data_IF_426594836229
#
_entry.id   IF_426594836229
#
_cell.length_a   1.000
_cell.length_b   1.000
_cell.length_c   1.000
_cell.angle_alpha   90.00
_cell.angle_beta   90.00
_cell.angle_gamma   90.00
#
_symmetry.space_group_name_H-M   'P 1'
#
loop_
_entity.id
_entity.type
_entity.pdbx_description
1 polymer ?
#
# COMPACT_ATOMS: atom_id res chain seq x y z
N UNK A 1 11.64 2.36 -14.80
CA UNK A 1 12.54 2.51 -13.57
C UNK A 1 12.69 4.44 -14.05
N UNK A 2 12.39 4.66 -15.33
CA UNK A 2 12.39 6.21 -15.39
C UNK A 2 11.23 7.19 -14.81
N UNK A 3 10.19 6.74 -15.06
CA UNK A 3 9.02 7.37 -14.30
C UNK A 3 9.52 8.02 -12.83
N UNK A 4 10.27 6.69 -11.75
CA UNK A 4 10.47 6.96 -10.35
C UNK A 4 11.70 8.15 -10.12
N UNK A 5 12.74 7.99 -11.22
CA UNK A 5 13.62 9.02 -11.02
C UNK A 5 13.15 10.25 -11.67
N UNK A 6 12.40 10.53 -12.52
CA UNK A 6 11.92 11.69 -12.87
C UNK A 6 11.07 12.14 -11.57
N UNK A 7 10.22 11.95 -10.69
CA UNK A 7 9.66 11.97 -9.58
C UNK A 7 10.36 12.36 -8.39
N UNK A 8 11.46 11.79 -8.51
CA UNK A 8 12.90 11.49 -7.35
C UNK A 8 13.66 13.14 -7.88
N UNK A 9 13.93 13.62 -9.34
CA UNK A 9 14.43 14.63 -9.34
C UNK A 9 13.56 15.77 -9.26
N UNK A 10 12.16 15.89 -9.40
CA UNK A 10 10.86 17.32 -8.93
C UNK A 10 11.04 17.11 -7.73
N UNK A 11 11.73 16.39 -6.72
CA UNK A 11 11.19 16.21 -5.13
C UNK A 11 9.60 15.92 -4.71
N UNK A 12 9.20 14.64 -5.37
CA UNK A 12 7.80 14.71 -5.35
C UNK A 12 8.07 13.34 -4.22
N UNK A 13 9.03 12.78 -4.30
CA UNK A 13 9.15 11.20 -3.43
C UNK A 13 10.49 11.23 -3.06
N UNK A 14 11.01 10.62 -2.09
CA UNK A 14 11.97 10.19 -1.77
C UNK A 14 12.78 9.07 -2.91
N UNK A 15 13.94 8.75 -2.73
CA UNK A 15 15.02 8.05 -3.45
C UNK A 15 14.65 6.59 -3.49
N UNK A 16 14.07 6.40 -4.87
CA UNK A 16 13.64 4.68 -5.14
C UNK A 16 14.17 3.80 -5.36
N UNK A 17 15.58 4.01 -4.95
CA UNK A 17 16.37 2.63 -4.78
C UNK A 17 16.57 2.28 -3.37
N UNK A 18 15.89 1.67 -2.82
CA UNK A 18 15.65 1.68 -1.12
C UNK A 18 14.79 0.27 -0.91
N UNK A 19 15.70 -0.44 -0.02
CA UNK A 19 14.56 -2.15 0.52
C UNK A 19 14.37 -1.92 1.95
N UNK A 20 14.50 -0.57 2.24
CA UNK A 20 14.24 -0.18 3.44
C UNK A 20 12.63 -0.06 3.57
N UNK A 21 11.56 -0.31 4.91
CA UNK A 21 10.29 -0.02 4.99
C UNK A 21 10.46 0.64 6.08
N UNK A 22 12.09 1.63 6.71
CA UNK A 22 11.42 2.49 7.72
C UNK A 22 10.66 3.80 7.06
N UNK A 23 10.28 4.69 7.79
CA UNK A 23 9.49 5.91 7.49
C UNK A 23 10.35 6.57 9.11
N UNK A 24 10.35 8.37 8.62
CA UNK A 24 11.26 8.82 9.19
C UNK A 24 9.97 9.85 10.15
N UNK A 25 10.09 9.88 11.59
CA UNK A 25 9.49 10.70 12.82
C UNK A 25 8.40 11.55 11.84
N UNK A 26 8.76 12.43 11.42
CA UNK A 26 8.10 13.34 10.38
C UNK A 26 7.27 13.06 9.64
N UNK A 27 7.32 12.18 8.53
CA UNK A 27 6.86 11.40 7.40
C UNK A 27 5.71 10.65 8.87
N UNK A 28 5.82 10.02 9.77
CA UNK A 28 4.88 9.25 10.52
C UNK A 28 3.82 10.48 10.91
N UNK A 29 3.96 11.66 11.49
CA UNK A 29 3.59 12.66 11.87
C UNK A 29 2.64 13.37 11.11
N UNK A 30 3.01 13.18 9.70
CA UNK A 30 2.49 14.44 8.50
C UNK A 30 1.09 13.48 8.28
N UNK A 31 1.57 12.16 7.67
CA UNK A 31 0.55 11.06 7.62
C UNK A 31 -0.20 10.90 8.49
N UNK A 32 -0.18 10.93 9.76
CA UNK A 32 -0.98 10.41 10.59
C UNK A 32 -2.04 11.51 11.10
N UNK A 33 -1.64 13.14 11.12
CA UNK A 33 -2.09 14.53 11.16
C UNK A 33 -3.05 14.33 9.65
N UNK A 34 -2.83 14.22 8.14
CA UNK A 34 -3.80 14.18 7.56
C UNK A 34 -4.75 12.83 7.42
N UNK A 35 -4.23 11.75 7.79
CA UNK A 35 -5.85 10.53 7.84
C UNK A 35 -6.42 11.26 9.22
N UNK A 36 -6.19 11.96 10.06
CA UNK A 36 -6.75 12.15 11.78
C UNK A 36 -7.78 13.68 10.77
N UNK A 37 -7.49 14.32 9.96
CA UNK A 37 -8.46 15.76 9.12
C UNK A 37 -8.84 15.09 8.03
N UNK A 38 -8.62 14.06 7.50
CA UNK A 38 -9.39 13.45 5.98
C UNK A 38 -10.26 12.63 6.34
N UNK A 39 -9.84 11.20 7.00
CA UNK A 39 -10.96 10.59 7.44
C UNK A 39 -11.36 9.61 8.96
N UNK A 40 -10.89 10.79 9.72
CA UNK A 40 -11.38 11.09 11.51
C UNK A 40 -10.28 9.47 11.85
N UNK A 41 -11.07 9.75 13.18
CA UNK A 41 -10.23 8.61 14.21
C UNK A 41 -10.94 7.39 13.79
N UNK A 42 -11.23 7.12 13.71
CA UNK A 42 -11.94 5.94 12.81
C UNK A 42 -11.04 4.81 12.16
N UNK A 43 -10.26 5.74 11.36
CA UNK A 43 -9.10 5.13 10.11
C UNK A 43 -7.98 5.32 10.83
N UNK A 44 -7.55 6.16 11.94
CA UNK A 44 -6.13 6.33 12.57
C UNK A 44 -5.90 5.32 13.89
N UNK A 45 -5.11 5.01 13.95
CA UNK A 45 -4.64 3.69 15.03
C UNK A 45 -4.12 4.62 16.18
N UNK A 46 -4.36 3.54 17.29
CA UNK A 46 -3.82 4.84 18.30
C UNK A 46 -2.16 5.00 18.27
N UNK A 47 -1.63 4.05 18.23
CA UNK A 47 -0.29 4.14 18.16
C UNK A 47 0.74 4.06 16.26
N UNK A 48 1.63 4.63 15.87
CA UNK A 48 2.08 4.56 14.57
C UNK A 48 2.62 3.14 14.24
N UNK A 49 1.66 2.46 12.99
CA UNK A 49 2.37 1.81 12.67
C UNK A 49 3.60 1.01 12.07
N UNK A 50 4.36 0.29 13.16
CA UNK A 50 5.97 0.10 12.53
C UNK A 50 6.28 -0.76 11.78
N UNK A 51 7.25 -0.69 10.61
CA UNK A 51 7.25 -2.34 9.84
C UNK A 51 8.98 -2.51 10.32
N UNK A 52 9.13 -4.12 10.41
CA UNK A 52 10.61 -4.47 10.15
C UNK A 52 11.31 -4.43 8.43
N UNK A 53 12.61 -3.26 8.47
CA UNK A 53 13.04 -3.66 7.20
C UNK A 53 13.92 -5.16 7.96
N UNK A 54 14.43 -5.43 6.54
CA UNK A 54 15.39 -6.80 7.01
C UNK A 54 16.87 -6.54 7.64
N UNK A 55 17.59 -7.39 8.66
CA UNK A 55 18.77 -7.21 8.41
C UNK A 55 20.05 -7.05 7.91
N UNK A 56 19.95 -7.03 6.61
CA UNK A 56 20.92 -6.73 6.08
C UNK A 56 20.69 -5.75 4.85
N UNK A 57 19.80 -4.75 5.08
CA UNK A 57 19.18 -3.55 4.57
C UNK A 57 20.25 -2.64 4.22
N UNK A 58 20.44 -1.55 3.52
CA UNK A 58 21.16 -0.19 3.52
C UNK A 58 20.49 0.46 4.40
N UNK A 59 20.99 0.44 5.61
CA UNK A 59 19.76 0.53 7.01
C UNK A 59 19.91 2.07 6.99
N UNK A 60 20.67 3.22 6.00
CA UNK A 60 20.31 4.70 6.04
C UNK A 60 19.46 5.32 5.11
N UNK A 61 18.45 3.73 4.66
CA UNK A 61 17.38 4.07 3.65
C UNK A 61 15.66 4.49 3.91
N UNK A 62 15.48 5.24 3.99
CA UNK A 62 14.01 5.84 4.15
C UNK A 62 13.07 5.00 2.88
N UNK A 63 11.93 4.50 3.32
CA UNK A 63 10.90 3.88 2.55
C UNK A 63 10.76 5.03 1.51
N UNK A 64 10.00 4.22 0.23
CA UNK A 64 9.51 5.38 -1.17
C UNK A 64 8.32 5.96 -0.46
N UNK A 65 7.80 7.27 -0.34
CA UNK A 65 6.82 7.91 0.39
C UNK A 65 6.72 9.13 -0.60
N UNK A 66 5.83 9.58 -0.77
CA UNK A 66 5.89 11.26 -1.23
C UNK A 66 6.34 11.81 0.15
N UNK A 67 7.00 13.22 -0.42
CA UNK A 67 7.69 14.35 -0.13
C UNK A 67 6.52 15.34 1.12
N UNK A 68 5.49 14.97 0.37
CA UNK A 68 4.55 15.92 1.25
C UNK A 68 3.26 14.94 0.76
N UNK A 69 2.17 14.87 1.98
CA UNK A 69 1.21 13.95 1.87
C UNK A 69 -0.33 14.58 1.84
N UNK A 70 0.03 15.94 1.17
CA UNK A 70 -0.80 17.30 0.69
C UNK A 70 -0.73 17.31 -1.23
N UNK A 71 0.27 16.98 -1.54
CA UNK A 71 0.12 17.10 -2.55
C UNK A 71 -0.64 15.79 -2.99
N UNK A 72 -0.97 16.13 -4.52
CA UNK A 72 -1.69 14.63 -5.05
C UNK A 72 -1.38 14.69 -6.56
N UNK A 73 -1.98 13.40 -6.76
CA UNK A 73 -1.53 12.95 -7.76
C UNK A 73 -1.95 13.87 -8.91
N UNK A 74 -3.12 14.46 -8.78
CA UNK A 74 -3.86 15.53 -9.94
C UNK A 74 -3.05 16.70 -10.10
N UNK A 75 -2.24 17.44 -9.01
CA UNK A 75 -1.75 18.66 -8.72
C UNK A 75 -0.46 18.59 -9.86
N UNK A 76 -0.33 17.46 -10.17
CA UNK A 76 1.42 16.80 -11.01
C UNK A 76 0.77 16.88 -12.21
N UNK A 77 0.63 18.72 -13.02
CA UNK A 77 0.37 19.00 -14.68
C UNK A 77 1.48 18.66 -14.87
N UNK A 78 2.91 19.15 -14.30
CA UNK A 78 4.06 18.93 -14.88
C UNK A 78 4.20 17.28 -15.63
N UNK A 79 3.92 16.33 -15.14
CA UNK A 79 4.47 15.03 -15.40
C UNK A 79 3.20 13.98 -15.99
N UNK A 80 3.85 13.37 -16.89
CA UNK A 80 3.18 12.69 -17.80
C UNK A 80 2.10 11.70 -17.02
N UNK A 81 1.30 11.38 -17.56
CA UNK A 81 0.21 10.83 -16.69
C UNK A 81 0.71 9.39 -16.50
N UNK A 82 1.24 8.61 -16.94
CA UNK A 82 1.68 6.89 -15.86
C UNK A 82 2.85 7.13 -14.74
N UNK A 83 3.43 8.79 -14.92
CA UNK A 83 4.33 9.17 -13.39
C UNK A 83 3.54 9.47 -12.40
N UNK A 84 2.01 10.34 -12.83
CA UNK A 84 1.34 10.25 -12.12
C UNK A 84 0.51 9.47 -11.43
N UNK A 85 -0.08 8.58 -12.24
CA UNK A 85 -0.67 6.95 -11.95
C UNK A 85 0.68 6.11 -10.77
N UNK A 86 1.84 6.72 -10.83
CA UNK A 86 3.08 5.69 -10.16
C UNK A 86 2.76 6.38 -8.55
N UNK A 87 2.85 7.90 -9.13
CA UNK A 87 2.94 8.71 -7.41
C UNK A 87 1.71 8.91 -6.98
N UNK A 88 0.71 8.58 -7.53
CA UNK A 88 -1.17 7.94 -7.14
C UNK A 88 -0.69 6.64 -6.13
N UNK A 89 -0.10 5.53 -6.73
CA UNK A 89 -0.02 4.18 -6.28
C UNK A 89 0.97 4.54 -4.77
N UNK A 90 2.29 5.13 -4.66
CA UNK A 90 2.59 5.53 -3.69
C UNK A 90 1.99 5.77 -2.90
N UNK A 91 1.20 7.27 -2.88
CA UNK A 91 0.81 8.20 -1.93
C UNK A 91 -0.42 6.94 -1.66
N UNK A 92 -0.77 6.37 -1.91
CA UNK A 92 -2.15 5.28 -1.47
C UNK A 92 -1.25 4.19 -0.29
N UNK A 93 -0.34 3.99 -0.91
CA UNK A 93 0.58 2.92 -0.30
C UNK A 93 0.60 3.36 1.05
N UNK A 94 1.07 4.86 1.23
CA UNK A 94 2.22 5.85 2.26
C UNK A 94 0.60 5.72 3.24
N UNK A 95 -0.49 6.57 2.77
CA UNK A 95 -1.57 6.42 3.52
C UNK A 95 -1.70 5.47 3.94
N UNK A 96 -2.29 4.73 3.02
CA UNK A 96 -2.87 3.00 3.73
C UNK A 96 -1.92 2.53 4.47
N UNK A 97 -0.71 2.42 4.70
CA UNK A 97 -0.10 2.19 5.49
C UNK A 97 0.02 2.34 7.23
N UNK A 98 -0.54 3.73 7.13
CA UNK A 98 -0.44 4.28 8.23
C UNK A 98 -1.88 4.61 8.83
N UNK A 99 -3.20 3.37 8.41
CA UNK A 99 -4.45 3.07 8.41
C UNK A 99 -4.88 1.88 9.45
N UNK A 100 -6.02 2.12 9.91
CA UNK A 100 -6.79 1.02 10.62
C UNK A 100 -6.93 -0.01 9.79
N UNK A 101 -6.24 -1.36 10.23
CA UNK A 101 -7.10 -2.50 9.50
C UNK A 101 -8.23 -2.46 8.93
N UNK A 102 -8.72 -2.59 7.49
CA UNK A 102 -10.13 -3.41 6.92
C UNK A 102 -9.92 -4.34 7.92
N UNK A 103 -11.71 -4.30 8.21
CA UNK A 103 -12.48 -5.54 9.01
C UNK A 103 -13.31 -6.47 8.17
N UNK A 104 -13.68 -7.88 8.53
CA UNK A 104 -14.55 -8.29 7.11
C UNK A 104 -14.76 -9.84 7.73
N UNK A 105 -15.98 -9.91 7.49
CA UNK A 105 -16.58 -11.35 8.48
C UNK A 105 -16.82 -12.35 7.37
N UNK A 106 -15.70 -13.48 7.79
CA UNK A 106 -15.89 -14.88 6.96
C UNK A 106 -15.87 -16.07 7.64
N UNK A 107 -17.02 -16.62 6.49
CA UNK A 107 -17.86 -17.84 6.52
C UNK A 107 -17.30 -18.63 5.73
N UNK A 108 -16.90 -19.78 6.18
CA UNK A 108 -16.75 -21.13 5.38
C UNK A 108 -17.54 -22.23 5.67
N UNK A 109 -18.18 -23.02 4.62
CA UNK A 109 -18.69 -23.78 4.93
C UNK A 109 -18.34 -24.87 4.16
N UNK A 110 -18.15 -26.11 5.32
CA UNK A 110 -17.58 -27.44 4.87
C UNK A 110 -18.51 -28.51 4.46
N UNK A 111 -18.46 -28.82 3.36
CA UNK A 111 -19.99 -30.28 3.35
C UNK A 111 -18.89 -31.92 3.30
N UNK A 112 -19.54 -32.27 4.27
CA UNK A 112 -19.11 -33.97 3.44
C UNK A 112 -19.83 -34.30 2.75
N UNK A 113 -20.09 -35.50 1.90
CA UNK A 113 -20.89 -36.50 1.52
C UNK A 113 -20.10 -37.72 0.79
N UNK A 114 -19.92 -38.54 1.90
CA UNK A 114 -19.28 -39.79 1.96
C UNK A 114 -17.78 -39.44 1.70
N UNK A 115 -16.75 -40.04 0.71
CA UNK A 115 -15.56 -39.68 1.17
C UNK A 115 -15.33 -38.21 0.30
N UNK A 116 -16.33 -37.71 -0.11
CA UNK A 116 -16.12 -36.61 -0.49
C UNK A 116 -15.75 -34.96 0.43
N UNK A 117 -15.11 -34.57 0.25
CA UNK A 117 -15.04 -33.03 0.91
C UNK A 117 -15.02 -31.84 0.61
N UNK A 118 -15.90 -30.84 0.02
CA UNK A 118 -15.72 -29.50 -0.11
C UNK A 118 -15.94 -28.59 0.50
N UNK A 119 -15.67 -27.41 0.25
CA UNK A 119 -15.24 -25.77 1.29
C UNK A 119 -15.42 -24.90 0.30
N UNK A 120 -16.89 -24.42 0.83
CA UNK A 120 -16.83 -23.20 0.08
C UNK A 120 -16.32 -22.14 1.29
N UNK A 121 -15.93 -20.91 0.67
CA UNK A 121 -15.26 -19.66 1.47
C UNK A 121 -16.24 -18.49 1.01
N UNK A 122 -16.96 -17.19 2.12
CA UNK A 122 -17.41 -16.08 1.72
C UNK A 122 -16.46 -14.90 2.59
N UNK A 123 -16.24 -14.35 2.34
CA UNK A 123 -15.99 -12.97 2.97
C UNK A 123 -17.12 -11.67 2.86
N UNK A 124 -17.13 -10.87 3.66
CA UNK A 124 -18.08 -9.62 3.57
C UNK A 124 -17.03 -9.13 4.18
N UNK A 125 -17.68 -7.61 3.59
CA UNK A 125 -16.53 -6.37 4.01
C UNK A 125 -17.94 -5.80 5.10
N UNK A 126 -16.99 -5.01 6.45
CA UNK A 126 -17.63 -4.81 7.47
C UNK A 126 -17.10 -3.37 7.62
N UNK A 127 -15.59 -2.80 7.19
CA UNK A 127 -15.21 -2.04 7.80
C UNK A 127 -14.08 -1.66 6.14
N UNK A 128 -14.02 -0.84 5.67
CA UNK A 128 -13.67 -0.50 4.65
C UNK A 128 -12.61 0.63 4.88
N UNK A 129 -11.21 -0.01 4.87
CA UNK A 129 -9.68 1.10 4.59
C UNK A 129 -9.60 1.25 3.39
N UNK A 130 -8.95 2.08 3.23
CA UNK A 130 -8.67 3.17 1.82
C UNK A 130 -7.79 1.76 1.14
N UNK A 131 -8.49 1.24 -0.07
CA UNK A 131 -8.57 0.06 -0.45
C UNK A 131 -6.93 -0.72 -1.01
N UNK A 132 -6.28 -1.74 -0.03
CA UNK A 132 -5.37 -2.29 0.29
C UNK A 132 -5.43 -3.65 -1.10
N UNK A 133 -6.18 -3.47 -1.58
CA UNK A 133 -6.69 -4.87 -3.13
C UNK A 133 -5.63 -4.50 -4.05
N UNK A 134 -4.78 -3.00 -4.22
CA UNK A 134 -4.06 -3.17 -5.06
C UNK A 134 -2.85 -2.73 -4.96
N UNK A 135 -2.39 -2.77 -3.14
CA UNK A 135 -1.15 -2.75 -2.21
C UNK A 135 -0.76 -4.27 -2.40
N UNK A 136 -1.90 -4.85 -2.08
CA UNK A 136 -1.69 -6.68 -1.97
C UNK A 136 -0.94 -7.33 -3.29
N UNK A 137 -0.86 -6.73 -4.28
CA UNK A 137 -0.79 -7.29 -5.92
C UNK A 137 0.68 -6.71 -6.14
N UNK A 138 0.59 -5.33 -5.66
CA UNK A 138 1.83 -4.40 -6.06
C UNK A 138 3.64 -5.12 -5.18
N UNK A 139 3.22 -5.90 -3.95
CA UNK A 139 4.13 -5.65 -3.10
C UNK A 139 4.61 -7.28 -3.56
N UNK A 140 4.20 -8.01 -4.21
CA UNK A 140 4.33 -9.02 -4.64
C UNK A 140 5.25 -9.19 -6.12
N UNK A 141 5.15 -8.09 -6.52
CA UNK A 141 5.81 -7.58 -8.05
C UNK A 141 6.76 -6.87 -7.46
N UNK A 142 7.18 -6.18 -6.52
CA UNK A 142 8.60 -5.48 -5.89
C UNK A 142 9.51 -6.57 -5.57
N UNK A 143 8.78 -7.75 -5.01
CA UNK A 143 9.76 -8.88 -4.14
C UNK A 143 10.86 -9.50 -5.32
N UNK A 144 9.79 -9.71 -6.72
CA UNK A 144 10.07 -10.88 -7.50
C UNK A 144 10.15 -10.81 -9.19
N UNK A 145 10.06 -8.82 -9.37
CA UNK A 145 10.64 -9.06 -10.61
C UNK A 145 9.96 -9.61 -11.97
N UNK A 146 8.56 -10.38 -11.39
CA UNK A 146 7.93 -11.19 -12.26
C UNK A 146 6.24 -10.74 -12.42
N UNK A 147 5.99 -9.90 -13.21
CA UNK A 147 4.20 -10.00 -14.02
C UNK A 147 3.83 -11.20 -14.00
N UNK A 148 3.40 -12.17 -13.14
CA UNK A 148 2.80 -13.17 -13.63
C UNK A 148 1.56 -13.01 -13.34
N UNK A 149 0.53 -12.01 -14.59
CA UNK A 149 -0.43 -11.86 -14.75
C UNK A 149 -1.21 -13.59 -15.30
N UNK A 150 -1.71 -14.18 -14.04
CA UNK A 150 -2.21 -15.53 -14.26
C UNK A 150 -3.66 -14.82 -14.27
N UNK A 151 -4.77 -14.64 -15.78
CA UNK A 151 -5.58 -14.92 -16.03
C UNK A 151 -6.29 -16.09 -15.62
N UNK A 152 -6.46 -16.84 -14.56
CA UNK A 152 -7.58 -17.91 -14.00
C UNK A 152 -8.93 -17.53 -14.09
N UNK A 153 -9.35 -17.31 -15.47
CA UNK A 153 -11.03 -17.56 -15.61
C UNK A 153 -10.94 -18.84 -15.46
N UNK A 154 -11.58 -19.35 -13.93
CA UNK A 154 -11.55 -20.63 -13.90
C UNK A 154 -13.42 -21.20 -14.81
N UNK A 155 -13.09 -21.11 -16.00
CA UNK A 155 -14.39 -22.19 -15.98
C UNK A 155 -15.06 -23.14 -15.23
#
# INVERSE_FOLDING_TARGET
MMMAQRLYEAGHITYMRTDSTNLSQDALNMVRGYISDKFGKKYLPDSANQYASKENSQEAHEAIRPSDVNVLAETLKDMEADAQKLYQLIWRQFVACQMTPAQYDSTTLTVAAGDFKTESARSHFTFRRLDKSHARRCARVMKTGRCRWSNRATA
#
